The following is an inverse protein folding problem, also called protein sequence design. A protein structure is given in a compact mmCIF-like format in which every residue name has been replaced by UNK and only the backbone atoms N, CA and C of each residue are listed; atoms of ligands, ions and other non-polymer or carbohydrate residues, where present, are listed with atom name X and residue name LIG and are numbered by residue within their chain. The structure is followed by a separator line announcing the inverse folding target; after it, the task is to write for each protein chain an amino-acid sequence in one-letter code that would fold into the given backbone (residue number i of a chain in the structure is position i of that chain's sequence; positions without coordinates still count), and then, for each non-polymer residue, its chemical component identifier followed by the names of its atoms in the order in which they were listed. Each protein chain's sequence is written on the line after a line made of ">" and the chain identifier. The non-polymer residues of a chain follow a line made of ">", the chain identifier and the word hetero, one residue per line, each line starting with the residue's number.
data_IF_735900574585
#
_entry.id   IF_735900574585
#
_cell.length_a   1.000
_cell.length_b   1.000
_cell.length_c   1.000
_cell.angle_alpha   90.00
_cell.angle_beta   90.00
_cell.angle_gamma   90.00
#
_symmetry.space_group_name_H-M   'P 1'
#
loop_
_entity.id
_entity.type
_entity.pdbx_description
1 polymer ?
#
# COMPACT_ATOMS: atom_id res chain seq x y z
N UNK A 1 -0.55 -10.57 18.31
CA UNK A 1 -1.14 -11.14 17.14
C UNK A 1 -0.28 -9.86 15.95
N UNK A 2 -0.45 -10.69 14.33
CA UNK A 2 -0.26 -9.83 13.15
C UNK A 2 -1.51 -9.58 13.31
N UNK A 3 -1.67 -8.59 12.53
CA UNK A 3 -2.83 -8.38 11.35
C UNK A 3 -2.75 -8.06 10.01
N UNK A 4 -3.61 -8.54 9.17
CA UNK A 4 -3.34 -8.65 7.60
C UNK A 4 -3.32 -7.00 7.51
N UNK A 5 -2.11 -6.50 6.60
CA UNK A 5 -2.09 -5.11 6.01
C UNK A 5 -2.68 -4.15 7.38
N UNK A 6 -1.34 -4.20 8.05
CA UNK A 6 -1.61 -3.56 9.28
C UNK A 6 -1.47 -2.13 9.22
N UNK A 7 -0.17 -1.68 8.65
CA UNK A 7 0.87 -0.65 7.74
C UNK A 7 -0.54 0.47 7.35
N UNK A 8 -1.88 -0.24 6.67
CA UNK A 8 -2.52 0.32 5.73
C UNK A 8 -4.31 0.33 6.70
N UNK A 9 -4.17 -0.48 7.51
CA UNK A 9 -5.60 -0.27 8.76
C UNK A 9 -5.14 0.67 9.29
N UNK A 10 -3.89 0.49 10.16
CA UNK A 10 -3.36 2.22 11.11
C UNK A 10 -3.35 3.31 10.36
N UNK A 11 -3.01 3.42 9.04
CA UNK A 11 -2.96 4.69 8.14
C UNK A 11 -4.72 4.62 7.95
N UNK A 12 -5.28 4.12 7.53
CA UNK A 12 -6.47 3.86 7.39
C UNK A 12 -7.47 4.63 8.79
N UNK A 13 -7.19 4.18 9.90
CA UNK A 13 -7.82 4.44 10.76
C UNK A 13 -7.74 5.84 11.50
N UNK A 14 -6.20 5.97 11.38
CA UNK A 14 -5.53 7.11 11.83
C UNK A 14 -6.08 8.43 10.96
N UNK A 15 -6.52 8.20 9.74
CA UNK A 15 -7.21 9.43 9.27
C UNK A 15 -8.77 9.20 9.07
N UNK A 16 -9.21 8.41 9.81
CA UNK A 16 -10.88 8.46 10.25
C UNK A 16 -11.30 8.88 11.72
N UNK A 17 -9.50 9.04 12.28
CA UNK A 17 -9.70 9.70 13.84
C UNK A 17 -10.04 10.24 13.61
N UNK A 18 -10.94 11.03 14.39
CA UNK A 18 -11.33 12.71 14.91
C UNK A 18 -10.34 13.62 15.46
N UNK A 19 -9.60 12.92 16.13
CA UNK A 19 -8.04 13.53 16.71
C UNK A 19 -6.96 12.74 16.45
N UNK A 20 -5.61 13.62 16.16
CA UNK A 20 -4.68 12.47 15.97
C UNK A 20 -4.30 11.65 16.77
N UNK A 21 -3.21 10.29 16.52
CA UNK A 21 -2.84 9.20 16.85
C UNK A 21 -1.47 9.23 17.37
N UNK A 22 -0.98 9.25 18.24
CA UNK A 22 0.68 9.58 18.46
C UNK A 22 1.01 8.60 19.46
N UNK A 23 1.97 7.83 19.42
CA UNK A 23 2.94 6.59 20.10
C UNK A 23 3.52 7.14 21.04
N UNK A 24 3.99 6.66 22.40
CA UNK A 24 4.32 7.17 23.14
C UNK A 24 5.22 5.89 24.75
N UNK A 25 5.73 5.78 24.82
CA UNK A 25 6.19 5.21 26.56
C UNK A 25 5.25 5.45 27.57
N UNK A 26 4.49 5.03 27.59
CA UNK A 26 3.12 5.47 28.68
C UNK A 26 3.57 4.58 29.96
N UNK A 27 3.78 5.26 31.08
CA UNK A 27 4.25 4.76 32.78
C UNK A 27 3.23 4.01 32.87
N UNK A 28 2.94 2.73 33.40
CA UNK A 28 1.95 2.17 34.21
C UNK A 28 1.71 1.15 33.82
N UNK A 29 0.25 0.35 33.47
CA UNK A 29 -0.01 -0.60 33.10
C UNK A 29 -1.45 -0.07 31.44
N UNK A 30 -1.61 1.05 31.34
CA UNK A 30 -1.99 1.57 30.27
C UNK A 30 -1.66 1.66 29.02
N UNK A 31 -2.41 0.89 27.88
CA UNK A 31 -2.04 0.62 26.62
C UNK A 31 -2.07 1.86 26.01
N UNK A 32 -3.44 2.73 26.19
CA UNK A 32 -3.25 3.84 25.20
C UNK A 32 -4.17 4.91 26.26
N UNK A 33 -4.64 6.27 25.79
CA UNK A 33 -5.50 6.90 26.60
C UNK A 33 -5.90 8.03 25.29
N UNK A 34 -6.71 8.44 25.47
CA UNK A 34 -7.74 9.69 24.81
C UNK A 34 -7.57 11.03 25.46
N UNK A 35 -6.58 11.63 25.73
CA UNK A 35 -6.24 13.01 26.05
C UNK A 35 -7.29 14.04 25.78
N UNK A 36 -8.38 14.36 26.69
CA UNK A 36 -9.04 15.02 26.40
C UNK A 36 -9.01 16.74 26.40
N UNK A 37 -7.81 17.00 27.14
CA UNK A 37 -7.07 18.62 26.68
C UNK A 37 -6.01 18.78 25.78
N UNK A 38 -5.68 17.92 24.96
CA UNK A 38 -4.77 18.16 24.21
C UNK A 38 -5.65 17.53 22.52
N UNK A 39 -6.94 16.79 23.02
CA UNK A 39 -7.64 16.32 21.86
C UNK A 39 -6.71 15.62 20.86
N UNK A 40 -6.07 14.33 21.88
CA UNK A 40 -4.99 13.80 21.17
C UNK A 40 -5.21 12.19 21.42
N UNK A 41 -5.08 11.31 21.24
CA UNK A 41 -4.68 9.59 21.57
C UNK A 41 -3.09 9.42 21.57
N UNK A 42 -3.00 8.58 22.89
CA UNK A 42 -2.41 8.29 23.32
C UNK A 42 -1.68 7.31 22.73
N UNK A 43 -0.56 6.05 22.48
CA UNK A 43 -0.63 4.29 22.34
C UNK A 43 0.52 3.77 22.55
N UNK A 44 0.12 3.21 23.35
CA UNK A 44 1.40 2.27 23.96
C UNK A 44 2.92 2.29 23.09
N UNK A 45 4.22 2.48 23.02
CA UNK A 45 4.65 1.71 21.95
C UNK A 45 5.40 0.30 22.13
N UNK A 46 5.84 -0.28 21.08
CA UNK A 46 6.09 -2.26 21.29
C UNK A 46 5.05 -3.22 21.62
N UNK A 47 3.62 -2.91 21.69
CA UNK A 47 2.73 -3.69 21.67
C UNK A 47 2.47 -4.73 20.30
N UNK A 48 2.10 -5.80 20.63
CA UNK A 48 1.97 -6.87 19.41
C UNK A 48 0.62 -5.89 18.15
N UNK A 49 0.51 -6.55 16.99
CA UNK A 49 -0.21 -5.05 16.29
C UNK A 49 -1.53 -5.81 16.15
N UNK A 50 -2.41 -6.71 16.73
CA UNK A 50 -3.62 -6.85 17.00
C UNK A 50 -3.68 -6.27 18.47
N UNK A 51 -3.22 -5.86 19.23
CA UNK A 51 -3.21 -4.85 21.06
C UNK A 51 -2.84 -3.86 20.40
N UNK A 52 -2.05 -3.53 19.48
CA UNK A 52 -2.07 -1.96 19.21
C UNK A 52 -3.80 -1.23 18.60
N UNK A 53 -3.96 -2.73 17.02
CA UNK A 53 -5.42 -2.24 17.10
C UNK A 53 -6.11 -1.79 17.67
N UNK A 54 -6.78 -2.93 18.69
CA UNK A 54 -7.29 -2.96 19.54
C UNK A 54 -7.50 -1.57 20.18
N UNK A 55 -6.52 -1.19 20.94
CA UNK A 55 -6.31 -0.22 21.62
C UNK A 55 -6.75 1.33 20.45
N UNK A 56 -6.05 1.13 19.52
CA UNK A 56 -6.15 3.05 18.78
C UNK A 56 -7.75 2.83 18.83
N UNK A 57 -8.72 1.36 18.21
CA UNK A 57 -10.17 1.62 17.85
C UNK A 57 -11.01 2.31 19.26
N UNK A 58 -10.70 1.46 20.02
CA UNK A 58 -10.77 2.44 21.63
C UNK A 58 -10.69 3.03 22.15
N UNK A 59 -9.56 3.66 21.58
CA UNK A 59 -9.02 5.16 22.31
C UNK A 59 -9.78 6.23 21.11
N UNK A 60 -9.71 5.81 19.91
CA UNK A 60 -11.01 5.96 18.87
C UNK A 60 -12.48 6.43 18.93
N UNK A 61 -13.19 5.47 19.64
CA UNK A 61 -14.21 5.35 20.12
C UNK A 61 -14.81 6.20 21.10
N UNK A 62 -13.80 5.95 22.10
CA UNK A 62 -13.55 7.59 23.33
C UNK A 62 -13.81 8.97 22.77
N UNK A 63 -12.90 8.97 21.58
CA UNK A 63 -13.00 10.58 21.21
C UNK A 63 -14.23 10.96 20.63
N UNK A 64 -14.62 10.00 19.93
CA UNK A 64 -16.14 9.89 18.98
C UNK A 64 -17.23 10.59 19.64
N UNK A 65 -17.16 9.74 20.94
CA UNK A 65 -18.62 9.76 21.61
C UNK A 65 -18.33 10.11 23.04
N UNK A 66 -17.40 10.44 23.54
CA UNK A 66 -17.40 11.30 24.79
C UNK A 66 -16.22 12.32 24.83
N UNK A 67 -16.06 13.28 23.75
CA UNK A 67 -14.94 14.04 23.69
C UNK A 67 -15.93 15.37 23.46
N UNK A 68 -16.05 16.34 24.50
CA UNK A 68 -17.04 17.71 24.32
C UNK A 68 -17.02 18.18 23.52
N UNK A 69 -15.86 18.48 22.69
CA UNK A 69 -15.65 19.48 21.26
C UNK A 69 -16.33 18.33 20.26
N UNK A 70 -16.39 16.91 20.17
CA UNK A 70 -16.91 16.34 18.87
C UNK A 70 -18.46 16.08 19.25
N UNK A 71 -19.16 16.79 20.26
CA UNK A 71 -20.75 16.53 20.59
C UNK A 71 -21.46 17.32 20.57
N UNK A 72 -22.54 17.37 19.55
CA UNK A 72 -23.20 18.56 19.91
C UNK A 72 -24.27 18.99 20.94
N UNK A 73 -24.14 17.49 21.43
CA UNK A 73 -25.20 17.17 23.01
C UNK A 73 -23.73 17.32 23.95
N UNK A 74 -23.32 18.09 24.79
CA UNK A 74 -22.21 18.35 25.62
C UNK A 74 -23.11 17.69 26.78
N UNK A 75 -24.53 17.49 26.86
CA UNK A 75 -25.17 17.54 28.55
C UNK A 75 -25.06 15.76 28.60
N UNK A 76 -25.61 15.23 26.98
CA UNK A 76 -25.73 13.90 27.23
C UNK A 76 -24.78 13.25 27.20
N UNK A 77 -23.34 13.91 26.63
CA UNK A 77 -21.97 13.54 27.43
C UNK A 77 -21.73 13.54 28.53
N UNK A 78 -21.72 14.51 29.45
CA UNK A 78 -21.61 14.82 30.84
C UNK A 78 -22.51 13.45 31.66
N UNK A 79 -23.88 13.67 31.11
CA UNK A 79 -24.70 12.59 32.26
C UNK A 79 -24.40 11.06 32.31
N UNK A 80 -23.59 10.76 31.36
CA UNK A 80 -22.49 9.60 31.30
C UNK A 80 -21.66 9.24 32.46
N UNK A 81 -22.09 8.07 33.01
CA UNK A 81 -20.95 7.81 34.14
C UNK A 81 -19.79 7.15 33.35
N UNK A 82 -18.79 6.84 33.95
CA UNK A 82 -17.39 6.04 33.41
C UNK A 82 -17.17 4.97 32.61
N UNK A 83 -18.40 3.99 33.44
CA UNK A 83 -19.14 2.59 33.58
C UNK A 83 -19.92 2.45 31.84
N UNK A 84 -20.49 3.16 31.57
CA UNK A 84 -21.27 3.71 30.55
C UNK A 84 -20.32 3.84 29.11
N UNK A 85 -19.30 5.14 29.84
CA UNK A 85 -18.50 4.88 28.14
C UNK A 85 -17.34 4.04 28.23
N UNK A 86 -16.68 3.12 29.02
CA UNK A 86 -16.10 2.24 29.01
C UNK A 86 -17.17 0.80 27.72
N UNK A 87 -18.11 0.59 28.10
CA UNK A 87 -18.47 -0.50 27.25
C UNK A 87 -19.32 0.17 26.08
N UNK A 88 -19.43 1.31 26.05
CA UNK A 88 -19.65 2.05 24.92
C UNK A 88 -18.41 1.92 24.05
N UNK A 89 -17.58 2.24 24.40
CA UNK A 89 -15.88 1.92 23.73
C UNK A 89 -15.43 0.95 23.64
N UNK A 90 -15.27 -0.10 24.06
CA UNK A 90 -15.06 -1.52 24.41
C UNK A 90 -16.25 -2.23 23.24
N UNK A 91 -17.05 -2.08 23.25
CA UNK A 91 -18.30 -2.60 22.82
C UNK A 91 -17.99 -2.03 20.63
N UNK A 92 -17.80 -1.00 21.11
CA UNK A 92 -17.65 -0.36 19.26
C UNK A 92 -16.10 -1.08 18.56
N UNK A 93 -15.13 -1.09 19.62
CA UNK A 93 -13.96 -1.66 19.10
C UNK A 93 -13.97 -2.86 18.69
N UNK A 94 -14.75 -3.94 19.69
CA UNK A 94 -15.00 -5.24 19.91
C UNK A 94 -15.73 -5.48 18.33
N UNK A 95 -17.01 -4.92 17.81
CA UNK A 95 -17.85 -4.73 16.45
C UNK A 95 -16.14 -4.53 15.39
N UNK A 96 -15.91 -3.82 15.86
CA UNK A 96 -15.03 -3.51 14.39
C UNK A 96 -13.65 -4.39 13.89
N UNK A 97 -13.05 -4.90 15.41
CA UNK A 97 -12.19 -5.77 15.55
C UNK A 97 -12.81 -7.08 14.59
N UNK A 98 -14.04 -7.57 15.18
CA UNK A 98 -14.71 -8.58 14.36
C UNK A 98 -15.18 -8.63 13.56
N UNK A 99 -15.24 -7.39 12.55
CA UNK A 99 -15.72 -7.21 11.29
C UNK A 99 -14.60 -7.06 10.54
N UNK A 100 -13.17 -7.03 10.71
CA UNK A 100 -12.22 -7.05 10.11
C UNK A 100 -11.55 -8.07 10.01
N UNK A 101 -11.28 -8.75 11.09
CA UNK A 101 -11.14 -10.08 11.78
C UNK A 101 -10.14 -10.08 11.98
N UNK A 102 -9.74 -9.17 12.91
CA UNK A 102 -8.70 -9.04 13.98
C UNK A 102 -9.52 -9.80 15.42
N UNK A 103 -7.97 -10.17 16.17
CA UNK A 103 -8.46 -11.68 17.23
C UNK A 103 -8.69 -10.97 18.61
N UNK A 104 -10.06 -10.97 18.57
CA UNK A 104 -10.77 -10.58 19.74
C UNK A 104 -11.03 -11.48 20.99
N UNK A 105 -9.70 -12.47 20.98
CA UNK A 105 -10.15 -13.65 22.07
C UNK A 105 -9.66 -13.02 23.49
N UNK A 106 -9.59 -11.84 23.66
CA UNK A 106 -8.88 -11.46 24.93
C UNK A 106 -10.17 -10.12 25.42
N UNK A 107 -11.10 -9.81 24.94
CA UNK A 107 -12.12 -9.48 25.29
C UNK A 107 -12.72 -10.17 26.12
N UNK A 108 -13.39 -9.77 27.14
CA UNK A 108 -14.46 -9.87 28.57
C UNK A 108 -15.67 -8.99 28.78
N UNK A 109 -16.59 -9.63 28.46
CA UNK A 109 -17.90 -9.10 28.82
C UNK A 109 -18.79 -9.17 30.01
N UNK A 110 -17.95 -9.69 31.00
CA UNK A 110 -18.58 -10.15 32.05
C UNK A 110 -19.06 -8.45 32.85
N UNK A 111 -18.50 -7.80 32.57
CA UNK A 111 -18.95 -6.21 32.98
C UNK A 111 -19.99 -6.08 33.08
N UNK A 112 -20.46 -6.26 31.53
CA UNK A 112 -21.43 -6.09 30.45
C UNK A 112 -22.83 -6.32 31.50
N UNK A 113 -23.40 -7.34 31.84
CA UNK A 113 -23.76 -8.09 32.41
C UNK A 113 -24.30 -6.79 33.84
N UNK A 114 -23.33 -6.71 34.60
CA UNK A 114 -23.46 -5.66 35.88
C UNK A 114 -23.63 -4.32 35.18
N UNK A 115 -24.00 -4.17 34.09
CA UNK A 115 -23.54 -2.81 34.07
C UNK A 115 -25.33 -2.73 33.56
N UNK A 116 -25.36 -3.98 32.70
CA UNK A 116 -26.63 -3.72 32.03
C UNK A 116 -28.10 -4.09 33.28
N UNK A 117 -28.21 -4.99 34.39
CA UNK A 117 -28.49 -5.16 35.43
C UNK A 117 -28.83 -3.75 36.06
N UNK A 118 -28.24 -2.52 36.54
CA UNK A 118 -28.80 -1.50 36.67
C UNK A 118 -29.38 -0.29 35.92
N UNK A 119 -29.68 -0.82 35.01
CA UNK A 119 -30.17 0.31 33.84
C UNK A 119 -31.49 0.17 33.01
N UNK A 120 -32.36 1.17 32.92
CA UNK A 120 -33.18 1.00 32.65
C UNK A 120 -33.33 0.40 31.23
N UNK A 121 -34.63 0.35 30.43
CA UNK A 121 -34.15 -0.33 29.25
C UNK A 121 -34.24 0.99 27.91
N UNK A 122 -34.61 2.07 28.16
CA UNK A 122 -34.74 3.46 27.61
C UNK A 122 -32.85 3.87 27.23
N UNK A 123 -32.19 3.61 28.57
CA UNK A 123 -30.52 3.95 28.43
C UNK A 123 -29.76 3.02 27.78
N UNK A 124 -30.59 1.15 28.19
CA UNK A 124 -29.79 0.15 27.47
C UNK A 124 -29.84 0.53 25.83
N UNK A 125 -31.12 1.13 25.29
CA UNK A 125 -31.42 0.59 23.65
C UNK A 125 -30.90 2.18 23.63
N UNK A 126 -30.47 3.04 23.46
CA UNK A 126 -29.56 4.30 23.60
C UNK A 126 -28.01 4.42 23.73
N UNK A 127 -27.86 3.01 24.16
CA UNK A 127 -26.31 3.44 23.91
C UNK A 127 -26.54 2.06 23.13
N UNK A 128 -26.89 1.23 22.95
CA UNK A 128 -26.71 -0.19 22.01
C UNK A 128 -27.08 0.93 20.42
N UNK A 129 -27.85 2.07 20.23
CA UNK A 129 -28.45 2.37 19.08
C UNK A 129 -26.63 3.33 18.75
N UNK A 130 -26.05 4.09 19.67
CA UNK A 130 -24.57 4.55 19.79
C UNK A 130 -23.51 3.78 19.12
N UNK A 131 -24.08 2.63 19.73
CA UNK A 131 -22.65 1.68 19.47
C UNK A 131 -22.62 1.12 17.77
N UNK A 132 -23.89 0.65 17.67
CA UNK A 132 -24.20 0.40 16.08
C UNK A 132 -24.34 1.23 15.12
N UNK A 133 -24.42 2.55 15.28
CA UNK A 133 -24.29 3.68 14.53
C UNK A 133 -22.31 4.10 14.39
N UNK A 134 -21.87 4.30 15.24
CA UNK A 134 -20.41 4.83 15.83
C UNK A 134 -19.35 3.16 15.04
N UNK A 135 -19.51 2.07 15.02
CA UNK A 135 -19.12 1.01 14.71
C UNK A 135 -19.37 0.91 13.32
N UNK A 136 -20.45 1.13 13.09
CA UNK A 136 -20.71 1.15 11.54
C UNK A 136 -20.08 2.63 10.57
N UNK A 137 -20.04 3.79 11.49
CA UNK A 137 -19.40 5.12 10.54
C UNK A 137 -18.01 4.53 10.68
N UNK A 138 -17.24 4.04 11.93
CA UNK A 138 -15.90 3.30 11.84
C UNK A 138 -15.66 2.80 10.69
N UNK A 139 -16.40 1.21 10.78
CA UNK A 139 -15.88 0.33 9.43
C UNK A 139 -16.36 0.56 8.12
N UNK A 140 -17.12 1.65 8.19
CA UNK A 140 -17.57 2.23 6.46
C UNK A 140 -16.31 3.18 6.50
N UNK A 141 -15.96 3.97 7.00
CA UNK A 141 -14.67 4.88 6.88
C UNK A 141 -13.20 4.24 7.10
N UNK A 142 -13.17 3.28 7.41
CA UNK A 142 -11.73 2.68 7.27
C UNK A 142 -11.89 1.40 5.91
N UNK A 143 -13.06 0.97 5.58
CA UNK A 143 -13.21 0.75 4.17
C UNK A 143 -12.68 1.61 3.65
N UNK A 144 -13.35 2.19 3.56
CA UNK A 144 -13.17 3.36 2.17
C UNK A 144 -12.43 4.06 2.02
N UNK A 145 -11.40 4.21 2.89
CA UNK A 145 -9.98 4.66 2.92
C UNK A 145 -9.40 3.43 2.71
N UNK A 146 -9.26 2.07 3.20
CA UNK A 146 -8.50 1.18 2.54
C UNK A 146 -8.73 0.73 1.05
N UNK A 147 -9.53 0.93 0.53
CA UNK A 147 -10.08 0.96 -1.00
C UNK A 147 -9.19 2.07 -1.48
N UNK A 148 -9.06 3.34 -1.09
CA UNK A 148 -8.22 4.14 -1.62
C UNK A 148 -7.21 4.20 -1.98
N UNK A 149 -6.31 3.65 -0.78
CA UNK A 149 -5.12 3.40 -0.49
C UNK A 149 -4.62 2.49 -1.50
N UNK A 150 -5.39 1.03 -1.21
CA UNK A 150 -4.92 -0.14 -2.34
C UNK A 150 -5.13 0.56 -4.04
N UNK A 151 -6.06 0.98 -4.27
CA UNK A 151 -6.22 2.06 -5.71
C UNK A 151 -4.45 2.58 -5.75
N UNK A 152 -4.80 3.35 -5.04
CA UNK A 152 -3.36 4.54 -4.84
C UNK A 152 -2.58 3.55 -5.30
N UNK A 153 -1.94 2.52 -4.75
CA UNK A 153 -0.65 1.57 -4.94
C UNK A 153 -0.98 0.97 -6.33
N UNK A 154 -1.76 0.70 -6.50
CA UNK A 154 -2.00 0.07 -7.93
C UNK A 154 -1.61 1.14 -8.80
N UNK A 155 -2.18 2.62 -8.95
CA UNK A 155 -1.52 3.53 -9.44
C UNK A 155 -0.07 3.70 -9.59
N UNK A 156 0.57 3.44 -8.80
CA UNK A 156 1.72 3.37 -8.35
C UNK A 156 3.19 2.88 -8.63
N UNK A 157 2.12 1.25 -8.71
CA UNK A 157 2.66 0.27 -9.39
C UNK A 157 3.00 0.22 -10.55
N UNK A 158 1.77 0.69 -11.45
CA UNK A 158 1.44 0.61 -12.71
C UNK A 158 2.44 1.97 -13.34
N UNK A 159 2.66 3.06 -12.74
CA UNK A 159 3.49 3.91 -12.84
C UNK A 159 5.01 3.71 -12.54
N UNK A 160 5.66 2.72 -11.46
CA UNK A 160 6.70 2.36 -11.19
C UNK A 160 7.44 1.44 -12.08
N UNK A 161 6.16 0.50 -12.96
CA UNK A 161 7.09 -0.77 -13.62
C UNK A 161 8.26 -0.10 -14.35
N UNK A 162 9.08 -0.94 -15.02
CA UNK A 162 10.47 -0.75 -15.25
C UNK A 162 10.64 -1.61 -15.97
N UNK A 163 10.57 -1.86 -17.28
CA UNK A 163 11.75 -2.95 -17.84
C UNK A 163 13.34 -2.21 -18.66
N UNK A 164 14.33 -3.16 -18.65
CA UNK A 164 15.44 -2.70 -19.43
C UNK A 164 15.47 -3.52 -20.27
N UNK A 165 15.52 -2.23 -21.90
CA UNK A 165 15.88 -2.70 -23.27
C UNK A 165 16.89 -2.86 -23.27
N UNK A 166 17.54 -4.15 -24.63
CA UNK A 166 18.94 -4.35 -24.82
C UNK A 166 18.51 -3.75 -26.75
N UNK A 167 19.30 -2.83 -27.14
CA UNK A 167 19.20 -2.50 -28.58
C UNK A 167 20.41 -2.51 -29.18
N UNK A 168 20.76 -3.87 -30.34
CA UNK A 168 21.23 -3.84 -30.49
C UNK A 168 21.83 -4.31 -32.44
N UNK A 169 22.80 -3.80 -32.99
CA UNK A 169 22.76 -4.27 -34.22
C UNK A 169 23.25 -5.46 -34.37
N UNK A 170 22.93 -6.32 -35.25
CA UNK A 170 23.07 -7.70 -35.97
C UNK A 170 24.42 -8.45 -35.68
N UNK A 171 25.86 -7.80 -35.94
CA UNK A 171 27.04 -7.82 -35.84
C UNK A 171 27.37 -8.09 -34.55
N UNK A 172 26.82 -7.42 -33.83
CA UNK A 172 26.76 -7.27 -32.41
C UNK A 172 27.48 -6.10 -31.28
N UNK A 173 28.01 -5.20 -32.54
CA UNK A 173 28.87 -3.99 -32.20
C UNK A 173 28.66 -3.38 -31.73
N UNK A 174 27.41 -3.00 -31.97
CA UNK A 174 26.54 -1.17 -31.42
C UNK A 174 25.73 -1.85 -30.30
N UNK A 175 25.76 -1.12 -29.60
CA UNK A 175 24.06 -1.25 -28.39
C UNK A 175 23.88 0.08 -27.83
N UNK A 176 22.05 -0.24 -27.68
CA UNK A 176 22.17 1.13 -26.44
C UNK A 176 20.91 -0.17 -25.35
N UNK A 177 21.62 0.56 -24.02
CA UNK A 177 20.80 0.49 -22.99
C UNK A 177 19.88 1.35 -22.25
N UNK A 178 18.53 1.48 -22.52
CA UNK A 178 17.29 1.60 -22.31
C UNK A 178 16.56 1.25 -21.00
N UNK A 179 16.18 2.24 -20.44
CA UNK A 179 15.15 2.01 -19.21
C UNK A 179 13.65 2.48 -20.13
N UNK A 180 12.95 1.73 -19.72
CA UNK A 180 11.19 1.64 -20.56
C UNK A 180 10.33 2.01 -19.42
N UNK A 181 9.95 3.01 -18.82
CA UNK A 181 8.92 3.04 -17.66
C UNK A 181 7.86 3.01 -17.89
N UNK A 182 7.21 2.90 -17.24
CA UNK A 182 5.37 2.45 -17.53
C UNK A 182 4.78 1.14 -17.93
N UNK A 183 6.15 0.05 -18.47
CA UNK A 183 5.66 -1.22 -18.67
C UNK A 183 6.46 -2.38 -18.05
N UNK A 184 5.49 -3.65 -17.85
CA UNK A 184 6.35 -4.75 -17.20
C UNK A 184 6.98 -5.19 -18.89
N UNK A 185 7.81 -6.18 -18.55
CA UNK A 185 8.42 -7.63 -19.66
C UNK A 185 7.41 -7.73 -20.77
N UNK A 186 5.77 -7.94 -19.85
CA UNK A 186 5.26 -8.87 -21.25
C UNK A 186 4.89 -7.67 -21.96
N UNK A 187 4.19 -6.73 -21.42
CA UNK A 187 3.89 -5.74 -22.18
C UNK A 187 4.65 -4.91 -23.19
N UNK A 188 6.05 -4.82 -22.82
CA UNK A 188 6.92 -4.51 -23.38
C UNK A 188 7.38 -5.12 -24.77
N UNK A 189 7.25 -6.63 -24.79
CA UNK A 189 7.60 -7.87 -25.45
C UNK A 189 6.23 -7.39 -26.52
N UNK A 190 5.12 -7.50 -26.02
CA UNK A 190 4.00 -7.56 -27.02
C UNK A 190 3.68 -5.79 -27.69
N UNK A 191 4.02 -4.80 -27.25
CA UNK A 191 4.11 -3.61 -27.97
C UNK A 191 5.30 -3.55 -29.43
N UNK A 192 6.39 -4.04 -28.72
CA UNK A 192 8.01 -4.65 -29.97
C UNK A 192 7.62 -5.10 -30.38
N UNK A 193 6.75 -6.27 -30.53
CA UNK A 193 5.87 -7.47 -31.78
C UNK A 193 5.38 -6.44 -32.28
N UNK A 194 4.11 -5.86 -32.00
CA UNK A 194 3.34 -5.15 -32.88
C UNK A 194 3.94 -3.75 -33.43
N UNK A 195 5.52 -3.63 -33.07
CA UNK A 195 6.34 -2.71 -33.96
C UNK A 195 6.35 -3.33 -35.30
N UNK A 196 7.10 -4.24 -35.31
CA UNK A 196 7.95 -5.14 -35.98
C UNK A 196 7.42 -5.12 -37.63
N UNK A 197 5.65 -4.71 -37.79
CA UNK A 197 5.83 -4.83 -39.57
C UNK A 197 5.32 -3.53 -40.30
N UNK A 198 5.31 -2.57 -39.68
CA UNK A 198 4.85 -1.40 -40.30
C UNK A 198 5.68 -0.06 -40.29
N UNK A 199 6.35 0.16 -38.86
CA UNK A 199 6.41 1.47 -38.19
C UNK A 199 7.57 2.25 -38.51
N UNK A 200 7.39 3.27 -38.97
CA UNK A 200 8.73 4.46 -39.38
C UNK A 200 8.83 5.18 -38.13
N UNK A 201 8.67 4.77 -37.27
CA UNK A 201 9.31 5.27 -35.93
C UNK A 201 10.05 4.86 -34.87
N UNK A 202 11.43 5.76 -34.67
CA UNK A 202 12.18 4.70 -34.05
C UNK A 202 11.37 4.55 -32.90
N UNK A 203 12.49 3.36 -31.97
CA UNK A 203 11.96 2.33 -31.01
C UNK A 203 11.48 3.57 -30.19
N UNK A 204 12.23 4.52 -29.74
CA UNK A 204 11.78 5.76 -28.41
C UNK A 204 10.68 6.25 -29.15
N UNK A 205 10.43 6.91 -30.18
CA UNK A 205 9.47 7.63 -30.42
C UNK A 205 8.07 6.52 -30.51
N UNK A 206 7.89 5.06 -31.00
CA UNK A 206 7.28 4.40 -30.81
C UNK A 206 6.91 4.02 -29.00
N UNK A 207 7.61 3.68 -28.22
CA UNK A 207 7.41 3.86 -27.09
C UNK A 207 7.05 4.79 -26.17
N UNK A 208 7.37 6.14 -26.48
CA UNK A 208 6.82 7.19 -26.04
C UNK A 208 5.17 7.04 -27.04
N UNK A 209 5.35 7.27 -27.95
CA UNK A 209 3.54 7.03 -28.24
C UNK A 209 2.53 5.95 -27.34
N UNK A 210 2.65 5.12 -27.04
CA UNK A 210 2.24 4.09 -25.89
C UNK A 210 2.47 4.66 -24.37
N UNK A 211 2.87 5.70 -24.13
CA UNK A 211 2.74 6.12 -22.78
C UNK A 211 3.97 6.10 -22.14
N UNK A 212 4.97 5.08 -23.13
CA UNK A 212 6.20 4.29 -22.65
C UNK A 212 7.30 5.96 -21.92
N UNK A 213 7.84 5.97 -21.19
CA UNK A 213 8.53 6.59 -20.95
C UNK A 213 9.90 6.47 -21.37
N UNK A 214 11.17 6.65 -21.75
CA UNK A 214 12.31 5.81 -22.17
C UNK A 214 13.24 6.70 -22.10
N UNK A 215 14.74 6.35 -21.37
CA UNK A 215 15.98 6.94 -20.95
C UNK A 215 17.01 6.32 -20.74
N UNK A 216 17.89 6.23 -22.53
CA UNK A 216 19.01 5.70 -22.27
C UNK A 216 20.18 5.85 -21.35
N UNK A 217 20.51 4.72 -20.55
CA UNK A 217 21.57 4.01 -19.01
C UNK A 217 22.93 3.61 -19.80
N UNK A 218 22.92 3.26 -20.72
CA UNK A 218 24.13 3.39 -21.30
C UNK A 218 24.23 2.57 -23.04
N UNK A 219 25.33 3.20 -23.49
CA UNK A 219 25.73 2.66 -24.74
C UNK A 219 26.75 2.03 -25.40
N UNK A 220 27.61 1.96 -26.72
CA UNK A 220 28.94 1.53 -26.62
C UNK A 220 29.87 3.09 -26.67
N UNK A 221 29.19 3.74 -26.38
CA UNK A 221 30.53 4.73 -26.27
C UNK A 221 30.49 4.78 -24.46
N UNK A 222 29.96 4.76 -24.00
CA UNK A 222 30.07 4.72 -22.33
C UNK A 222 30.20 3.53 -21.75
N UNK A 223 30.01 2.44 -22.15
CA UNK A 223 30.48 0.65 -21.87
C UNK A 223 30.18 1.30 -19.94
N UNK A 224 29.10 1.75 -19.88
CA UNK A 224 28.49 1.79 -17.88
C UNK A 224 27.42 1.82 -18.46
N UNK A 225 27.01 0.66 -17.26
CA UNK A 225 25.59 -0.20 -17.40
C UNK A 225 25.38 -0.02 -16.07
N UNK A 226 25.12 0.63 -14.88
CA UNK A 226 25.06 0.62 -13.62
C UNK A 226 24.54 -0.80 -12.97
N UNK A 227 23.63 -0.68 -12.26
CA UNK A 227 23.17 -2.14 -11.56
C UNK A 227 22.19 -3.45 -11.89
N UNK A 228 22.12 -2.94 -13.32
CA UNK A 228 21.68 -4.16 -13.93
C UNK A 228 22.10 -5.52 -14.30
N UNK A 229 20.76 -6.48 -14.41
CA UNK A 229 21.46 -8.01 -14.99
C UNK A 229 20.43 -8.17 -15.29
N UNK A 230 21.10 -8.76 -16.87
CA UNK A 230 20.36 -9.52 -18.38
C UNK A 230 20.44 -11.27 -17.86
N UNK A 231 19.08 -11.35 -17.65
CA UNK A 231 18.19 -12.78 -17.57
C UNK A 231 17.77 -13.31 -18.71
N UNK A 232 17.27 -12.59 -19.77
CA UNK A 232 16.35 -13.19 -20.86
C UNK A 232 16.76 -11.75 -22.11
N UNK A 233 16.59 -12.78 -23.41
CA UNK A 233 16.47 -11.76 -24.80
C UNK A 233 15.44 -11.96 -25.40
N UNK A 234 14.32 -10.79 -25.92
CA UNK A 234 13.52 -11.14 -26.76
C UNK A 234 14.21 -11.28 -28.12
N UNK A 235 14.13 -12.28 -28.97
CA UNK A 235 14.28 -12.43 -30.72
C UNK A 235 13.28 -12.00 -31.15
N UNK A 236 13.18 -10.62 -32.06
CA UNK A 236 12.38 -10.20 -32.97
C UNK A 236 12.12 -10.79 -34.06
N UNK A 237 13.22 -11.78 -34.48
CA UNK A 237 13.36 -12.52 -35.81
C UNK A 237 12.27 -13.78 -35.44
N UNK A 238 12.56 -14.29 -34.62
CA UNK A 238 12.35 -15.72 -34.20
C UNK A 238 10.84 -15.69 -33.23
N UNK A 239 10.61 -14.43 -32.72
CA UNK A 239 9.30 -13.95 -31.63
C UNK A 239 9.62 -15.03 -30.45
N UNK A 240 11.16 -15.14 -30.27
CA UNK A 240 11.94 -16.38 -28.94
C UNK A 240 12.02 -15.60 -27.93
N UNK A 241 11.84 -16.15 -26.84
CA UNK A 241 12.72 -15.61 -25.57
C UNK A 241 14.18 -16.45 -25.51
N UNK A 242 15.04 -16.05 -25.72
CA UNK A 242 16.71 -16.60 -25.86
C UNK A 242 16.92 -15.74 -24.49
N UNK A 243 17.72 -17.20 -23.60
CA UNK A 243 18.22 -17.01 -22.12
C UNK A 243 19.57 -16.53 -22.79
N UNK A 244 20.44 -15.45 -22.19
CA UNK A 244 21.21 -14.86 -22.38
C UNK A 244 22.37 -15.50 -21.86
N UNK A 245 22.58 -16.58 -20.98
CA UNK A 245 23.73 -17.19 -20.63
C UNK A 245 24.32 -17.74 -21.52
N UNK A 246 23.79 -18.33 -22.78
CA UNK A 246 24.47 -19.01 -24.07
C UNK A 246 25.20 -17.99 -25.06
N UNK A 247 25.25 -16.50 -24.44
CA UNK A 247 26.27 -15.73 -25.13
C UNK A 247 26.70 -14.56 -24.28
N UNK A 248 27.03 -15.53 -23.19
CA UNK A 248 27.97 -14.83 -22.36
C UNK A 248 29.24 -13.81 -22.51
N UNK A 249 30.00 -14.69 -23.63
CA UNK A 249 31.17 -14.19 -23.40
C UNK A 249 31.14 -12.87 -24.71
N UNK A 250 29.77 -12.61 -25.45
CA UNK A 250 29.87 -11.31 -25.91
C UNK A 250 28.78 -10.09 -25.51
N UNK A 251 28.98 -10.50 -24.53
CA UNK A 251 27.96 -9.62 -23.35
C UNK A 251 28.20 -9.27 -22.25
N UNK A 252 29.79 -10.18 -21.84
CA UNK A 252 30.29 -10.00 -20.68
C UNK A 252 31.08 -8.56 -20.17
N UNK A 253 31.25 -8.22 -20.98
CA UNK A 253 31.52 -6.27 -20.68
C UNK A 253 30.41 -5.31 -20.37
N UNK A 254 30.28 -5.56 -21.65
CA UNK A 254 28.49 -4.59 -21.99
C UNK A 254 27.50 -4.71 -20.90
N UNK A 255 27.39 -5.58 -20.30
CA UNK A 255 25.96 -6.59 -19.69
C UNK A 255 26.16 -6.64 -18.24
N UNK A 256 26.88 -6.48 -17.69
CA UNK A 256 27.38 -6.72 -16.38
C UNK A 256 27.09 -5.61 -15.42
N UNK A 257 26.24 -5.62 -14.87
CA UNK A 257 25.16 -6.01 -14.17
C UNK A 257 23.84 -5.98 -14.46
N UNK A 258 22.87 -6.43 -14.95
CA UNK A 258 21.34 -6.25 -15.57
C UNK A 258 20.22 -7.23 -14.72
N UNK A 259 19.19 -6.56 -14.08
CA UNK A 259 18.55 -7.08 -12.96
C UNK A 259 18.14 -8.20 -13.50
N UNK A 260 17.51 -9.30 -12.79
CA UNK A 260 17.30 -10.88 -13.43
C UNK A 260 15.71 -10.45 -14.15
N UNK A 261 14.98 -10.58 -14.68
CA UNK A 261 13.92 -10.38 -15.40
C UNK A 261 14.08 -9.20 -16.56
N UNK A 262 14.94 -8.44 -16.91
CA UNK A 262 15.09 -7.64 -17.90
C UNK A 262 14.95 -8.24 -19.26
N UNK A 263 14.15 -7.59 -19.94
CA UNK A 263 14.27 -8.04 -21.72
C UNK A 263 15.16 -7.13 -22.30
N UNK A 264 16.09 -7.93 -23.33
CA UNK A 264 16.63 -7.79 -24.07
C UNK A 264 16.22 -8.28 -25.48
N UNK A 265 15.91 -7.01 -26.28
CA UNK A 265 15.67 -7.24 -27.53
C UNK A 265 16.24 -6.79 -28.91
N UNK A 266 16.67 -7.60 -29.44
CA UNK A 266 17.59 -7.92 -30.68
C UNK A 266 16.49 -7.28 -31.92
N UNK A 267 16.88 -5.83 -32.79
CA UNK A 267 16.35 -5.80 -34.12
C UNK A 267 18.03 -6.08 -34.95
N UNK A 268 16.89 -6.67 -36.14
CA UNK A 268 18.15 -6.88 -37.67
C UNK A 268 18.00 -5.13 -37.72
N UNK A 269 19.17 -5.04 -38.24
CA UNK A 269 19.77 -3.98 -38.97
C UNK A 269 20.39 -2.51 -38.06
N UNK A 270 21.62 -1.66 -38.75
CA UNK A 270 22.51 -0.72 -38.51
C UNK A 270 21.79 -0.30 -37.06
N UNK A 271 21.94 -0.19 -36.04
CA UNK A 271 21.20 1.33 -35.03
C UNK A 271 21.83 2.12 -35.44
N UNK A 272 21.16 3.12 -36.84
CA UNK A 272 21.84 4.42 -36.90
C UNK A 272 21.01 5.43 -35.93
N UNK A 273 21.03 7.15 -36.67
CA UNK A 273 20.79 8.19 -35.91
C UNK A 273 19.28 8.36 -35.54
N UNK A 274 18.55 6.97 -35.97
CA UNK A 274 16.83 6.99 -35.84
C UNK A 274 16.24 6.00 -34.82
N UNK A 275 16.89 6.08 -34.02
CA UNK A 275 16.71 4.69 -33.36
C UNK A 275 16.14 5.75 -31.70
#
# INVERSE_FOLDING_TARGET
>A
GSVEDYEDFMQALTEVSPVPITYEDIEGEAKGYFHTTDHRIAIQEGMSQSQTVKTAIHEVAHAKLHDREQNQDIDAVLDKDRNTKEVEAESVAYTVCQHFGIDTSDYSFGYIAGWSSDRDMKELKSSLDIIRKTASELITGIEDRLAELQKDRAVEQEQNKESILLIQNDDLTQYSLVSVVGMDRQELMDVLSAMSEDNKLSIQAYLESKGAWTTEIANEDTKEFGEYHLDVRYNTDTEELVDMKERKEIYDRAMEPVAAGDVVVKFSGSMGSEW
#
